data_IF_356312347854
#
_entry.id   IF_356312347854
#
_cell.length_a   1.000
_cell.length_b   1.000
_cell.length_c   1.000
_cell.angle_alpha   90.00
_cell.angle_beta   90.00
_cell.angle_gamma   90.00
#
_symmetry.space_group_name_H-M   'P 1'
#
loop_
_entity.id
_entity.type
_entity.pdbx_description
1 polymer ?
#
# COMPACT_ATOMS: atom_id res chain seq x y z
N UNK A 1 -5.61 -10.52 2.30
CA UNK A 1 -4.29 -9.27 1.56
C UNK A 1 -4.73 -8.81 0.38
N UNK A 2 -5.09 -7.36 -0.09
CA UNK A 2 -6.10 -6.67 -0.65
C UNK A 2 -4.48 -5.86 -1.63
N UNK A 3 -4.85 -6.37 -2.96
CA UNK A 3 -3.94 -5.84 -3.68
C UNK A 3 -3.74 -4.13 -4.01
N UNK A 4 -2.67 -3.95 -4.13
CA UNK A 4 -2.21 -2.03 -4.43
C UNK A 4 -3.04 -1.53 -5.37
N UNK A 5 -3.49 -2.15 -6.30
CA UNK A 5 -4.61 -1.35 -6.95
C UNK A 5 -5.99 -1.27 -6.72
N UNK A 6 -6.56 -2.22 -5.59
CA UNK A 6 -7.32 -1.97 -5.16
C UNK A 6 -7.76 -1.51 -4.34
N UNK A 7 -6.59 -1.22 -3.32
CA UNK A 7 -6.63 -0.24 -2.20
C UNK A 7 -6.84 1.19 -3.17
N UNK A 8 -5.73 1.34 -3.81
CA UNK A 8 -5.77 2.80 -5.10
C UNK A 8 -7.09 2.84 -5.23
N UNK A 9 -8.11 2.18 -5.70
CA UNK A 9 -9.16 2.66 -6.43
C UNK A 9 -10.25 2.84 -5.10
N UNK A 10 -10.03 1.91 -3.77
CA UNK A 10 -10.69 2.69 -2.63
C UNK A 10 -10.39 4.04 -2.25
N UNK A 11 -8.97 4.47 -1.95
CA UNK A 11 -8.40 5.31 -1.76
C UNK A 11 -9.04 7.03 -2.51
N UNK A 12 -9.33 6.82 -3.76
CA UNK A 12 -9.52 7.50 -4.70
C UNK A 12 -8.43 7.75 -5.87
N UNK A 13 -7.40 6.80 -6.10
CA UNK A 13 -6.12 7.08 -6.46
C UNK A 13 -6.33 7.22 -8.28
N UNK A 14 -7.21 6.09 -8.54
CA UNK A 14 -7.49 5.68 -10.10
C UNK A 14 -6.61 4.44 -10.55
N UNK A 15 -5.41 4.50 -10.12
CA UNK A 15 -4.71 2.97 -9.60
C UNK A 15 -3.62 3.07 -8.87
N UNK A 16 -2.60 2.08 -8.97
CA UNK A 16 -1.54 1.76 -8.22
C UNK A 16 -0.24 2.75 -8.22
N UNK A 17 -0.17 3.32 -9.57
CA UNK A 17 1.54 4.27 -9.61
C UNK A 17 0.38 5.27 -9.16
N UNK A 18 -0.35 6.08 -9.31
CA UNK A 18 -0.76 7.73 -8.59
C UNK A 18 -1.11 7.06 -6.82
N UNK A 19 -1.54 6.23 -6.45
CA UNK A 19 -1.09 5.23 -5.01
C UNK A 19 0.69 5.48 -4.70
N UNK A 20 1.20 4.93 -5.37
CA UNK A 20 2.64 4.44 -4.88
C UNK A 20 3.50 6.23 -4.90
N UNK A 21 3.51 6.84 -6.15
CA UNK A 21 4.10 8.12 -5.74
C UNK A 21 3.24 9.22 -5.02
N UNK A 22 2.19 9.26 -4.14
CA UNK A 22 1.59 10.39 -3.42
C UNK A 22 2.22 9.48 -1.95
N UNK A 23 2.66 7.96 -2.12
CA UNK A 23 2.79 7.68 -0.96
C UNK A 23 4.42 7.84 -0.58
N UNK A 24 5.15 7.87 -1.45
CA UNK A 24 6.68 7.97 -1.38
C UNK A 24 6.82 9.61 -1.32
N UNK A 25 6.02 10.47 -1.87
CA UNK A 25 6.34 12.21 -0.94
C UNK A 25 5.93 12.20 0.13
N UNK A 26 4.55 11.32 0.78
CA UNK A 26 3.78 11.43 1.62
C UNK A 26 4.80 10.79 2.83
N UNK A 27 5.60 9.90 2.65
CA UNK A 27 5.81 9.17 3.85
C UNK A 27 7.34 8.94 3.45
N UNK A 28 7.48 8.47 2.08
CA UNK A 28 9.08 8.35 1.91
C UNK A 28 9.70 7.15 1.57
N UNK A 29 7.96 6.10 1.48
CA UNK A 29 8.47 4.65 0.97
C UNK A 29 7.46 4.23 0.12
N UNK A 30 7.60 3.08 0.25
CA UNK A 30 6.52 2.40 -1.41
C UNK A 30 5.44 1.65 -0.16
N UNK A 31 3.83 1.36 -0.54
CA UNK A 31 3.22 0.75 0.20
C UNK A 31 3.65 -0.78 0.13
N UNK A 32 4.39 -1.63 -0.64
CA UNK A 32 4.69 -2.91 -0.53
C UNK A 32 5.64 -2.81 0.77
N UNK A 33 7.22 -2.18 0.66
CA UNK A 33 7.89 -2.06 1.90
C UNK A 33 7.51 -1.78 3.23
N UNK A 34 6.29 -0.75 3.43
CA UNK A 34 5.26 -0.41 4.50
C UNK A 34 4.80 -1.60 4.84
N UNK A 35 4.13 -2.19 3.97
CA UNK A 35 3.57 -3.79 4.33
C UNK A 35 4.33 -4.21 4.27
N UNK A 36 5.13 -4.53 4.48
CA UNK A 36 6.22 -5.43 4.73
C UNK A 36 7.15 -5.34 5.98
N UNK A 37 7.15 -4.39 6.59
CA UNK A 37 7.79 -3.82 7.63
C UNK A 37 6.50 -3.96 8.90
N UNK A 38 5.32 -3.82 8.40
CA UNK A 38 3.83 -3.53 9.35
C UNK A 38 3.27 -4.69 9.54
N UNK A 39 3.56 -5.77 7.89
CA UNK A 39 2.57 -6.85 8.18
C UNK A 39 3.25 -7.74 9.21
N UNK A 40 1.94 -7.64 10.27
CA UNK A 40 2.55 -8.47 11.58
C UNK A 40 2.54 -10.10 11.55
N UNK A 41 3.08 -11.24 12.08
CA UNK A 41 3.16 -12.65 11.58
C UNK A 41 1.81 -12.46 11.40
N UNK A 42 1.26 -13.19 10.33
CA UNK A 42 -0.42 -13.65 9.47
C UNK A 42 -0.69 -14.33 10.70
N UNK A 43 -1.77 -14.13 11.39
CA UNK A 43 -1.89 -14.46 12.62
C UNK A 43 -2.20 -16.19 12.45
N UNK A 44 -1.39 -17.32 12.34
CA UNK A 44 -1.57 -18.52 12.80
C UNK A 44 -2.66 -18.97 12.80
N UNK A 45 -3.22 -19.43 12.19
CA UNK A 45 -5.32 -19.74 12.04
C UNK A 45 -5.43 -20.37 10.49
#
# INVERSE_FOLDING_TARGET
DETVDAIAGRAGFGNAAALRHQFVQAIGTTPNAYRRTFRGPEAAA
#
